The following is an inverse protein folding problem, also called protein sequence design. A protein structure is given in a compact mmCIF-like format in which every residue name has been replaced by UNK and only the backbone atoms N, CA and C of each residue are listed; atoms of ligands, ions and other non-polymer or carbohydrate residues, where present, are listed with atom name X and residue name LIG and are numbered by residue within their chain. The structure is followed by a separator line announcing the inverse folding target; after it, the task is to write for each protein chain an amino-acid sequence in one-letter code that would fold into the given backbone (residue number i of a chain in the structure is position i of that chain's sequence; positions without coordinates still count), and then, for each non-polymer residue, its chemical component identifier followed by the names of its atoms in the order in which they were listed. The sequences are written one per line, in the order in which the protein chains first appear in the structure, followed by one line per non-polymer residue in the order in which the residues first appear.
data_IF_645537424070
#
_entry.id   IF_645537424070
#
_cell.length_a   1.000
_cell.length_b   1.000
_cell.length_c   1.000
_cell.angle_alpha   90.00
_cell.angle_beta   90.00
_cell.angle_gamma   90.00
#
_symmetry.space_group_name_H-M   'P 1'
#
loop_
_entity.id
_entity.type
_entity.pdbx_description
1 polymer ?
#
# COMPACT_ATOMS: atom_id res chain seq x y z
N UNK A 1 -1.28 -61.12 51.73
CA UNK A 1 -2.57 -61.02 51.18
C UNK A 1 -2.04 -60.42 49.76
N UNK A 2 -1.41 -60.75 48.40
CA UNK A 2 -1.25 -60.48 47.67
C UNK A 2 -2.56 -59.37 46.32
N UNK A 3 -2.30 -58.41 46.36
CA UNK A 3 -3.33 -57.43 45.40
C UNK A 3 -2.71 -56.70 44.78
N UNK A 4 -2.61 -57.54 43.12
CA UNK A 4 -2.18 -56.90 42.05
C UNK A 4 -2.83 -55.03 41.77
N UNK A 5 -1.99 -54.02 41.37
CA UNK A 5 -2.54 -53.42 40.32
C UNK A 5 -2.08 -53.22 39.23
N UNK A 6 -3.10 -53.51 38.15
CA UNK A 6 -2.87 -53.25 36.68
C UNK A 6 -2.87 -51.95 36.80
N UNK A 7 -1.76 -51.40 36.03
CA UNK A 7 -1.57 -50.16 35.24
C UNK A 7 -2.46 -50.39 33.66
N UNK A 8 -4.14 -49.58 33.69
CA UNK A 8 -4.35 -49.08 32.97
C UNK A 8 -3.51 -47.86 31.56
N UNK A 9 -2.53 -48.68 30.84
CA UNK A 9 -2.39 -47.21 29.75
C UNK A 9 -3.37 -46.86 28.31
N UNK A 10 -3.67 -45.90 28.84
CA UNK A 10 -4.90 -45.11 27.53
C UNK A 10 -3.88 -44.29 26.80
N UNK A 11 -4.13 -44.72 25.89
CA UNK A 11 -3.47 -44.05 24.26
C UNK A 11 -4.42 -42.91 23.97
N UNK A 12 -3.82 -41.91 24.23
CA UNK A 12 -3.99 -40.70 23.51
C UNK A 12 -4.41 -40.39 22.27
N UNK A 13 -5.07 -40.76 21.20
CA UNK A 13 -5.20 -40.75 20.10
C UNK A 13 -5.17 -38.91 19.32
N UNK A 14 -4.27 -38.21 19.89
CA UNK A 14 -4.81 -37.10 19.18
C UNK A 14 -4.83 -36.87 18.06
N UNK A 15 -6.11 -36.79 17.43
CA UNK A 15 -6.57 -36.40 16.06
C UNK A 15 -6.42 -35.54 15.82
N UNK A 16 -5.59 -34.82 14.94
CA UNK A 16 -5.16 -33.54 14.17
C UNK A 16 -5.81 -33.22 13.06
N UNK A 17 -7.29 -32.50 13.61
CA UNK A 17 -8.12 -31.89 12.39
C UNK A 17 -7.21 -31.04 11.62
N UNK A 18 -6.49 -31.58 10.82
CA UNK A 18 -5.91 -30.64 9.67
C UNK A 18 -6.98 -29.59 9.23
N UNK A 19 -7.33 -28.07 8.98
CA UNK A 19 -8.27 -27.95 8.71
C UNK A 19 -8.32 -27.89 6.77
N UNK A 20 -9.43 -28.35 6.21
CA UNK A 20 -9.52 -28.34 4.76
C UNK A 20 -9.60 -27.38 4.61
N UNK A 21 -9.50 -25.74 4.75
CA UNK A 21 -9.40 -24.34 4.31
C UNK A 21 -7.59 -24.29 4.36
N UNK A 22 -6.93 -24.90 4.84
CA UNK A 22 -5.48 -24.92 4.73
C UNK A 22 -5.30 -25.88 3.10
N UNK A 23 -5.91 -26.48 3.11
CA UNK A 23 -5.44 -27.42 1.67
C UNK A 23 -5.83 -26.84 0.35
N UNK A 24 -6.89 -26.18 0.36
CA UNK A 24 -7.63 -25.24 -0.72
C UNK A 24 -6.65 -24.01 -0.93
N UNK A 25 -6.11 -23.54 -0.36
CA UNK A 25 -5.32 -22.54 0.08
C UNK A 25 -3.82 -22.90 -1.30
N UNK A 26 -2.99 -24.23 -0.89
CA UNK A 26 -2.31 -24.65 -1.35
C UNK A 26 -2.72 -25.13 -2.74
N UNK A 27 -3.78 -25.72 -3.50
CA UNK A 27 -3.85 -26.41 -4.51
C UNK A 27 -4.23 -25.74 -5.68
N UNK A 28 -3.62 -24.34 -5.33
CA UNK A 28 -3.96 -23.34 -7.16
C UNK A 28 -2.51 -23.13 -7.33
N UNK A 29 -1.39 -24.06 -6.92
CA UNK A 29 -0.03 -23.60 -7.05
C UNK A 29 0.47 -25.31 -8.03
N UNK A 30 -0.52 -25.45 -8.65
CA UNK A 30 -0.08 -27.26 -9.17
C UNK A 30 0.20 -26.84 -11.08
N UNK A 31 0.93 -26.58 -11.50
CA UNK A 31 1.38 -26.48 -12.66
C UNK A 31 2.35 -25.60 -13.54
N UNK A 32 3.66 -25.20 -12.34
CA UNK A 32 4.47 -24.68 -13.27
C UNK A 32 5.75 -25.75 -13.91
N UNK A 33 5.70 -25.58 -15.26
CA UNK A 33 6.89 -26.56 -15.18
C UNK A 33 7.96 -25.93 -15.08
N UNK A 34 9.15 -26.37 -14.92
CA UNK A 34 10.53 -26.18 -14.25
C UNK A 34 11.39 -26.40 -15.52
N UNK A 35 10.42 -26.44 -16.25
CA UNK A 35 11.25 -26.27 -18.06
C UNK A 35 11.82 -25.17 -18.56
N UNK A 36 13.57 -24.48 -18.39
CA UNK A 36 13.56 -23.59 -18.80
C UNK A 36 13.44 -21.73 -18.42
N UNK A 37 14.66 -21.69 -18.38
CA UNK A 37 14.39 -19.81 -17.78
C UNK A 37 13.69 -18.86 -18.69
N UNK A 38 11.99 -19.21 -18.41
CA UNK A 38 11.30 -18.26 -19.51
C UNK A 38 10.71 -17.20 -18.07
N UNK A 39 10.80 -15.99 -18.87
CA UNK A 39 11.47 -14.77 -17.63
C UNK A 39 9.47 -14.38 -17.75
N UNK A 40 8.60 -14.43 -16.54
CA UNK A 40 7.60 -13.94 -16.59
C UNK A 40 7.20 -12.47 -16.90
N UNK A 41 6.12 -12.59 -17.96
CA UNK A 41 5.52 -11.45 -18.56
C UNK A 41 4.58 -10.81 -17.61
N UNK A 42 5.00 -9.72 -17.16
CA UNK A 42 3.54 -8.90 -16.25
C UNK A 42 2.83 -7.42 -16.57
N UNK A 43 1.79 -7.73 -16.64
CA UNK A 43 1.61 -6.20 -16.95
C UNK A 43 0.84 -5.74 -15.35
N UNK A 44 1.48 -4.61 -15.23
CA UNK A 44 1.24 -3.67 -13.88
C UNK A 44 -0.20 -2.67 -14.38
N UNK A 45 -1.17 -2.36 -13.56
CA UNK A 45 -2.18 -1.46 -13.94
C UNK A 45 -1.70 -0.55 -13.01
N UNK A 46 -1.31 -0.37 -11.52
CA UNK A 46 -0.92 0.29 -11.05
C UNK A 46 0.62 0.62 -10.58
N UNK A 47 1.12 2.09 -10.63
CA UNK A 47 2.63 2.65 -10.90
C UNK A 47 3.73 1.97 -9.68
N UNK A 48 2.98 1.60 -7.98
CA UNK A 48 3.34 1.14 -7.22
C UNK A 48 4.05 -0.91 -7.64
N UNK A 49 3.22 -1.20 -8.31
CA UNK A 49 3.04 -2.38 -9.10
C UNK A 49 4.25 -2.41 -10.39
N UNK A 50 4.19 -1.68 -10.83
CA UNK A 50 4.93 -1.52 -12.12
C UNK A 50 6.57 -1.19 -11.57
N UNK A 51 6.85 0.24 -10.37
CA UNK A 51 7.79 0.19 -9.92
C UNK A 51 8.27 -1.12 -9.50
N UNK A 52 7.84 -1.90 -8.39
CA UNK A 52 7.77 -3.22 -7.88
C UNK A 52 8.80 -4.28 -8.33
N UNK A 53 8.12 -4.23 -10.06
CA UNK A 53 8.52 -5.10 -10.85
C UNK A 53 9.69 -4.65 -11.80
N UNK A 54 9.47 -3.16 -11.77
CA UNK A 54 11.03 -3.31 -12.60
C UNK A 54 11.60 -3.09 -11.54
N UNK A 55 12.13 -2.72 -10.17
CA UNK A 55 13.02 -3.40 -9.41
C UNK A 55 13.45 -4.14 -9.51
N UNK A 56 12.72 -5.70 -9.16
CA UNK A 56 13.05 -6.85 -9.21
C UNK A 56 13.67 -7.22 -10.88
N UNK A 57 12.88 -6.84 -11.70
CA UNK A 57 12.83 -7.90 -13.08
C UNK A 57 12.38 -6.82 -14.46
N UNK A 58 13.46 -5.55 -14.61
CA UNK A 58 12.26 -5.07 -15.47
C UNK A 58 11.81 -5.02 -16.90
N UNK A 59 12.65 -6.30 -17.52
CA UNK A 59 12.84 -7.02 -18.46
C UNK A 59 11.45 -8.40 -18.48
N UNK A 60 10.70 -8.22 -17.62
CA UNK A 60 9.34 -9.07 -16.95
C UNK A 60 8.44 -8.12 -16.97
N UNK A 61 8.50 -6.62 -17.53
CA UNK A 61 7.18 -5.94 -17.55
C UNK A 61 7.07 -5.62 -19.00
N UNK A 62 5.87 -6.19 -19.58
CA UNK A 62 5.60 -6.25 -20.72
C UNK A 62 4.46 -4.86 -21.01
N UNK A 63 3.78 -4.27 -19.85
CA UNK A 63 2.45 -3.22 -19.91
C UNK A 63 2.36 -2.55 -18.49
N UNK A 64 2.46 -1.26 -18.64
CA UNK A 64 2.63 -0.53 -17.64
C UNK A 64 1.21 0.51 -17.92
N UNK A 65 0.95 1.28 -16.62
CA UNK A 65 0.02 2.57 -16.54
C UNK A 65 0.87 3.46 -16.99
N UNK A 66 -0.34 4.58 -17.74
CA UNK A 66 0.18 5.94 -18.57
C UNK A 66 0.41 6.50 -16.87
N UNK A 67 1.47 6.66 -16.15
CA UNK A 67 1.93 7.92 -14.97
C UNK A 67 2.82 8.61 -15.29
N UNK A 68 2.72 9.74 -14.55
CA UNK A 68 3.71 11.28 -14.45
C UNK A 68 4.69 10.31 -13.74
N UNK A 69 4.79 9.60 -12.66
CA UNK A 69 5.73 9.32 -12.06
C UNK A 69 6.78 8.27 -12.95
N UNK A 70 6.67 7.87 -13.89
CA UNK A 70 7.87 7.40 -14.89
C UNK A 70 8.28 8.10 -15.98
N UNK A 71 7.52 9.90 -15.84
CA UNK A 71 7.89 10.62 -17.13
C UNK A 71 9.99 10.68 -17.34
N UNK A 72 10.25 10.65 -15.94
CA UNK A 72 11.53 10.72 -16.24
C UNK A 72 12.46 9.50 -16.21
N UNK A 73 11.67 8.24 -15.74
CA UNK A 73 12.18 7.48 -15.70
C UNK A 73 12.52 6.10 -17.25
N UNK A 74 13.79 6.46 -17.70
CA UNK A 74 14.19 6.30 -19.10
C UNK A 74 14.00 4.40 -19.10
N UNK A 75 13.88 3.99 -18.28
CA UNK A 75 13.77 2.53 -18.00
C UNK A 75 12.37 1.95 -18.56
N UNK A 76 11.15 3.03 -17.81
CA UNK A 76 9.75 2.66 -18.70
C UNK A 76 9.77 3.28 -19.83
N UNK A 77 10.19 4.10 -20.68
CA UNK A 77 10.09 4.59 -21.36
C UNK A 77 9.21 4.11 -22.61
N UNK A 78 10.28 2.79 -23.07
CA UNK A 78 9.80 2.24 -24.13
C UNK A 78 8.30 0.50 -23.73
N UNK A 79 8.13 0.77 -22.80
CA UNK A 79 7.27 0.08 -21.65
C UNK A 79 5.72 0.42 -23.07
N UNK A 80 4.72 -0.70 -22.91
CA UNK A 80 3.41 -0.33 -23.93
C UNK A 80 2.61 -0.04 -22.85
N UNK A 81 2.05 1.48 -22.42
CA UNK A 81 1.10 1.70 -22.15
C UNK A 81 -0.23 1.30 -22.00
N UNK A 82 -0.80 0.53 -21.17
CA UNK A 82 -2.05 -0.29 -20.99
C UNK A 82 -3.96 0.63 -20.38
N UNK A 83 -3.19 1.45 -19.75
CA UNK A 83 -3.86 3.13 -18.90
C UNK A 83 -3.87 3.95 -18.80
N UNK A 84 -4.42 5.01 -19.00
CA UNK A 84 -4.10 6.24 -18.35
C UNK A 84 -5.27 6.77 -17.61
N UNK A 85 -4.65 7.55 -16.43
CA UNK A 85 -5.50 8.38 -15.63
C UNK A 85 -6.23 7.45 -14.89
N UNK A 86 -7.74 7.61 -14.94
CA UNK A 86 -9.22 7.60 -14.74
C UNK A 86 -9.42 6.51 -15.42
N UNK A 87 -9.08 6.54 -16.76
CA UNK A 87 -9.61 5.27 -17.80
C UNK A 87 -9.70 3.69 -17.34
N UNK A 88 -10.71 3.30 -17.75
CA UNK A 88 -10.22 1.64 -17.91
C UNK A 88 -9.45 1.30 -18.42
N UNK A 89 -8.51 0.07 -18.18
CA UNK A 89 -7.65 -0.29 -18.84
C UNK A 89 -8.20 -0.92 -20.48
N UNK A 90 -7.32 -0.76 -21.02
CA UNK A 90 -7.32 -1.47 -22.52
C UNK A 90 -7.03 -2.92 -22.57
N UNK A 91 -8.45 -3.70 -22.41
CA UNK A 91 -8.05 -5.04 -21.99
C UNK A 91 -7.51 -5.75 -23.67
N UNK A 92 -7.82 -5.59 -24.59
CA UNK A 92 -7.68 -5.74 -25.90
C UNK A 92 -5.63 -5.85 -26.14
N UNK A 93 -5.23 -4.58 -25.63
CA UNK A 93 -3.83 -4.12 -25.57
C UNK A 93 -3.37 -4.91 -24.76
N UNK A 94 -4.03 -5.39 -23.27
CA UNK A 94 -3.09 -6.36 -22.60
C UNK A 94 -3.56 -7.95 -23.21
N UNK A 95 -4.26 -8.37 -23.89
CA UNK A 95 -4.37 -9.69 -24.48
C UNK A 95 -3.38 -9.39 -25.40
N UNK A 96 -3.41 -9.00 -26.16
CA UNK A 96 -2.11 -8.70 -26.87
C UNK A 96 -0.70 -8.73 -26.52
N UNK A 97 -0.26 -8.25 -25.49
CA UNK A 97 0.92 -8.62 -25.22
C UNK A 97 0.90 -9.83 -24.51
N UNK A 98 0.24 -10.52 -23.93
CA UNK A 98 0.48 -11.92 -23.72
C UNK A 98 0.66 -12.15 -22.69
N UNK A 99 0.45 -11.76 -21.42
CA UNK A 99 0.96 -11.30 -19.68
C UNK A 99 1.03 -12.90 -19.23
N UNK A 100 1.74 -13.42 -18.21
CA UNK A 100 1.76 -14.65 -17.56
C UNK A 100 0.80 -13.94 -16.40
N UNK A 101 0.88 -12.87 -16.07
CA UNK A 101 -0.04 -12.27 -14.98
C UNK A 101 0.13 -10.81 -15.25
N UNK A 102 -1.68 -10.43 -14.73
CA UNK A 102 -1.71 -8.83 -14.77
C UNK A 102 -1.87 -8.46 -12.95
N UNK A 103 -1.32 -7.20 -12.58
CA UNK A 103 -1.42 -6.88 -11.30
C UNK A 103 -2.41 -5.68 -11.23
N UNK A 104 -3.78 -5.36 -10.33
CA UNK A 104 -4.18 -4.65 -10.39
C UNK A 104 -4.59 -4.17 -8.57
N UNK A 105 -5.27 -3.30 -8.52
CA UNK A 105 -5.62 -2.45 -7.04
C UNK A 105 -7.23 -2.85 -6.77
N UNK A 106 -7.22 -4.12 -6.26
CA UNK A 106 -8.38 -4.23 -5.39
C UNK A 106 -8.98 -2.99 -4.58
N UNK A 107 -10.28 -3.32 -5.33
CA UNK A 107 -11.41 -2.16 -5.13
C UNK A 107 -11.58 -1.16 -6.69
N UNK A 108 -10.34 -0.90 -6.77
CA UNK A 108 -10.28 0.16 -8.66
C UNK A 108 -10.32 -0.87 -9.49
N UNK A 109 -9.37 -1.79 -9.88
CA UNK A 109 -9.17 -2.81 -11.16
C UNK A 109 -10.48 -4.08 -10.74
N UNK A 110 -11.06 -4.32 -10.33
CA UNK A 110 -11.46 -5.57 -9.75
C UNK A 110 -12.58 -6.37 -10.96
N UNK A 111 -13.38 -5.20 -11.61
CA UNK A 111 -14.01 -6.03 -12.64
C UNK A 111 -12.70 -6.02 -14.11
N UNK A 112 -11.79 -5.24 -14.16
CA UNK A 112 -11.27 -5.41 -14.96
C UNK A 112 -10.23 -6.52 -15.01
N UNK A 113 -9.93 -7.08 -13.90
CA UNK A 113 -9.22 -8.27 -13.18
C UNK A 113 -10.52 -9.47 -13.84
N UNK A 114 -11.20 -9.49 -13.27
CA UNK A 114 -12.68 -10.20 -13.54
C UNK A 114 -12.18 -10.89 -14.75
N UNK A 115 -12.10 -9.73 -15.89
CA UNK A 115 -12.82 -10.01 -17.42
C UNK A 115 -11.18 -10.61 -17.67
N UNK A 116 -10.22 -9.92 -16.97
CA UNK A 116 -8.84 -11.01 -17.69
C UNK A 116 -8.48 -12.48 -17.10
N UNK A 117 -9.61 -12.59 -15.93
CA UNK A 117 -9.45 -13.95 -15.45
C UNK A 117 -10.58 -15.07 -16.58
N UNK A 118 -11.60 -14.34 -16.59
CA UNK A 118 -12.49 -14.95 -17.73
C UNK A 118 -11.73 -15.17 -19.20
N UNK A 119 -10.87 -14.71 -19.17
CA UNK A 119 -10.18 -15.07 -20.44
C UNK A 119 -8.84 -16.06 -20.08
N UNK A 120 -8.46 -16.54 -19.07
CA UNK A 120 -7.63 -17.08 -18.86
C UNK A 120 -6.37 -16.88 -18.49
N UNK A 121 -6.47 -15.10 -18.28
CA UNK A 121 -5.18 -14.81 -18.06
C UNK A 121 -5.18 -14.73 -16.60
N UNK A 122 -3.84 -15.07 -15.58
CA UNK A 122 -3.61 -14.75 -14.47
C UNK A 122 -3.70 -13.81 -13.81
N UNK A 123 -4.63 -13.70 -12.74
CA UNK A 123 -4.20 -12.10 -11.95
C UNK A 123 -3.87 -12.21 -10.43
N UNK A 124 -3.50 -11.18 -9.99
CA UNK A 124 -3.30 -10.53 -8.89
C UNK A 124 -3.95 -9.21 -8.42
N UNK A 125 -4.44 -8.90 -7.54
CA UNK A 125 -5.59 -8.33 -6.54
C UNK A 125 -4.47 -7.71 -5.71
N UNK A 126 -4.04 -6.42 -5.67
CA UNK A 126 -3.26 -5.92 -4.36
C UNK A 126 -4.08 -4.53 -3.55
N UNK A 127 -3.82 -5.20 -2.37
CA UNK A 127 -4.44 -3.69 -0.99
C UNK A 127 -3.34 -3.50 -0.56
N UNK A 128 -2.75 -2.70 -0.77
CA UNK A 128 -1.73 -1.95 -0.29
C UNK A 128 -1.66 -0.97 0.86
N UNK A 129 -2.17 -1.06 2.63
CA UNK A 129 -2.48 -0.31 3.52
C UNK A 129 -1.60 0.17 4.37
N UNK A 130 -0.28 -0.94 4.46
CA UNK A 130 0.45 -0.75 5.12
C UNK A 130 1.66 -0.73 4.98
N UNK A 131 2.97 -0.42 6.02
CA UNK A 131 4.86 -1.44 5.20
C UNK A 131 4.48 -2.64 5.20
N UNK A 132 4.10 -3.49 5.99
CA UNK A 132 3.54 -5.21 6.21
C UNK A 132 3.13 -5.45 4.82
N UNK A 133 2.27 -4.69 4.28
CA UNK A 133 1.47 -5.03 3.22
C UNK A 133 2.30 -4.80 1.98
N UNK A 134 3.08 -3.78 1.90
CA UNK A 134 4.01 -3.42 0.91
C UNK A 134 4.96 -4.44 0.56
N UNK A 135 5.95 -4.94 2.18
CA UNK A 135 6.86 -6.22 2.42
C UNK A 135 6.62 -7.34 1.76
N UNK A 136 4.78 -7.56 2.11
CA UNK A 136 4.88 -8.98 1.99
C UNK A 136 4.07 -9.15 0.15
N UNK A 137 3.78 -7.75 -0.73
CA UNK A 137 3.89 -8.18 -2.00
C UNK A 137 4.72 -7.55 -2.67
N UNK A 138 5.80 -7.30 -1.76
CA UNK A 138 7.48 -7.34 -2.90
C UNK A 138 8.06 -9.13 -2.52
N UNK A 139 7.85 -9.58 -1.72
CA UNK A 139 8.46 -11.08 -1.00
C UNK A 139 7.42 -11.75 -2.26
N UNK A 140 5.89 -11.51 -2.25
CA UNK A 140 5.18 -12.32 -3.77
C UNK A 140 5.63 -12.15 -4.33
N UNK A 141 5.70 -10.99 -5.73
CA UNK A 141 6.82 -10.70 -6.09
C UNK A 141 8.04 -11.47 -7.16
N UNK A 142 8.59 -11.31 -5.95
CA UNK A 142 10.02 -12.35 -5.92
C UNK A 142 9.88 -13.34 -5.96
N UNK A 143 8.93 -14.17 -5.72
CA UNK A 143 8.92 -15.82 -5.97
C UNK A 143 8.06 -15.62 -7.37
N UNK A 144 7.03 -15.21 -7.92
CA UNK A 144 6.15 -15.27 -9.01
C UNK A 144 7.27 -14.60 -10.06
N UNK A 145 8.70 -14.20 -10.60
CA UNK A 145 9.46 -13.69 -10.97
C UNK A 145 10.70 -14.40 -11.14
N UNK A 146 10.96 -15.52 -9.96
CA UNK A 146 11.89 -16.59 -10.14
C UNK A 146 13.09 -15.85 -9.59
N UNK A 147 12.93 -14.37 -9.29
CA UNK A 147 14.40 -13.67 -9.53
C UNK A 147 15.23 -14.21 -7.95
N UNK A 148 16.40 -14.65 -8.55
CA UNK A 148 17.90 -14.36 -7.02
C UNK A 148 17.89 -12.84 -6.61
N UNK A 149 17.10 -12.41 -7.20
CA UNK A 149 17.59 -10.53 -7.26
C UNK A 149 16.86 -10.61 -5.50
N UNK A 150 17.35 -10.51 -4.31
CA UNK A 150 16.50 -9.95 -3.50
C UNK A 150 16.04 -8.39 -3.27
N UNK A 151 15.09 -8.27 -3.10
CA UNK A 151 14.22 -7.11 -3.63
C UNK A 151 14.92 -6.03 -2.44
N UNK A 152 15.18 -5.00 -2.51
CA UNK A 152 15.50 -3.76 -1.80
C UNK A 152 15.85 -2.85 -1.68
N UNK A 153 14.06 -3.08 -0.81
CA UNK A 153 12.74 -2.36 -0.06
C UNK A 153 13.70 -1.12 1.06
N UNK A 154 14.63 -2.02 1.81
CA UNK A 154 15.34 -0.97 2.65
C UNK A 154 15.83 0.06 2.12
N UNK A 155 16.78 -0.32 1.07
CA UNK A 155 18.32 0.06 0.01
C UNK A 155 16.95 1.42 -0.51
N UNK A 156 15.84 1.00 -1.01
CA UNK A 156 15.17 2.04 -1.91
C UNK A 156 14.37 2.95 -1.39
N UNK A 157 14.41 2.32 0.36
CA UNK A 157 13.34 3.05 1.20
C UNK A 157 13.96 3.29 2.58
N UNK A 158 15.64 3.69 2.51
CA UNK A 158 16.11 4.07 3.76
C UNK A 158 15.60 5.27 4.34
N UNK A 159 14.59 6.04 3.87
CA UNK A 159 14.30 7.16 5.23
C UNK A 159 13.10 6.24 6.03
N UNK A 160 12.42 5.51 5.55
CA UNK A 160 11.38 4.86 5.75
C UNK A 160 12.13 3.95 7.08
N UNK A 161 13.02 3.56 7.57
CA UNK A 161 13.66 2.68 8.04
C UNK A 161 14.61 3.18 9.15
N UNK A 162 14.89 4.41 8.94
CA UNK A 162 15.52 5.50 10.34
C UNK A 162 14.82 5.08 11.34
N UNK A 163 16.05 5.01 12.51
CA UNK A 163 15.80 4.94 13.75
C UNK A 163 14.99 5.76 14.44
N UNK A 164 13.33 5.90 14.82
CA UNK A 164 12.48 6.59 14.96
C UNK A 164 13.64 6.97 16.47
N UNK A 165 12.90 8.71 16.77
CA UNK A 165 14.08 9.18 18.36
C UNK A 165 12.57 8.78 19.11
N UNK A 166 12.76 8.25 20.30
CA UNK A 166 11.93 7.99 21.24
C UNK A 166 11.12 9.05 21.55
N UNK A 167 11.73 10.26 21.59
CA UNK A 167 11.19 12.08 21.82
C UNK A 167 9.89 12.03 21.08
N UNK A 168 9.68 11.34 19.88
CA UNK A 168 8.26 11.51 19.57
C UNK A 168 7.68 11.15 19.81
N UNK A 169 7.53 10.25 20.45
CA UNK A 169 6.15 9.72 21.35
C UNK A 169 5.54 10.25 22.34
N UNK A 170 4.22 10.87 21.74
CA UNK A 170 3.52 11.63 22.25
C UNK A 170 3.19 13.03 21.69
N UNK A 171 4.22 13.08 20.05
CA UNK A 171 3.60 14.09 19.13
C UNK A 171 2.24 13.67 18.82
N UNK A 172 1.04 14.32 18.63
CA UNK A 172 0.24 14.39 17.97
C UNK A 172 0.23 14.96 16.88
N UNK A 173 -0.37 14.47 15.77
CA UNK A 173 -0.69 14.99 14.11
C UNK A 173 -2.28 15.02 14.07
N UNK A 174 -2.33 15.49 12.69
CA UNK A 174 -3.07 15.20 12.55
C UNK A 174 -3.37 15.76 10.75
N UNK A 175 -3.72 14.41 9.88
CA UNK A 175 -3.40 14.88 8.27
C UNK A 175 -4.72 15.45 7.75
N UNK A 176 -4.62 16.45 7.06
CA UNK A 176 -5.48 16.95 6.21
C UNK A 176 -5.48 16.33 4.58
N UNK A 177 -6.32 15.31 4.36
CA UNK A 177 -6.00 15.15 2.73
C UNK A 177 -6.66 15.73 1.77
N UNK A 178 -8.07 16.42 2.05
CA UNK A 178 -8.70 16.97 1.02
C UNK A 178 -9.62 18.07 2.20
N UNK A 179 -10.11 19.16 1.61
CA UNK A 179 -11.10 20.09 1.86
C UNK A 179 -12.68 20.16 2.39
N UNK A 180 -13.04 19.67 1.03
CA UNK A 180 -14.59 19.33 0.61
C UNK A 180 -14.88 17.81 -0.39
N UNK A 181 -14.85 17.02 0.52
CA UNK A 181 -14.86 16.86 2.37
C UNK A 181 -13.76 17.11 2.94
N UNK A 182 -13.57 17.77 4.21
CA UNK A 182 -12.80 17.49 5.13
C UNK A 182 -12.76 15.88 5.64
N UNK A 183 -11.30 15.28 4.61
CA UNK A 183 -10.86 14.17 4.98
C UNK A 183 -9.68 13.98 6.01
N UNK A 184 -9.66 13.04 7.17
CA UNK A 184 -8.39 12.56 7.80
C UNK A 184 -8.21 11.24 7.76
N UNK A 185 -6.80 10.26 7.45
CA UNK A 185 -6.71 9.13 7.58
C UNK A 185 -6.68 8.76 8.65
N UNK A 186 -7.44 7.55 8.91
CA UNK A 186 -7.21 6.44 10.18
C UNK A 186 -6.01 5.26 10.25
N UNK A 187 -6.06 4.24 11.49
CA UNK A 187 -5.38 3.51 11.28
C UNK A 187 -5.35 2.13 9.93
N UNK A 188 -6.66 2.11 9.16
CA UNK A 188 -6.80 1.41 8.41
C UNK A 188 -6.45 1.95 6.92
N UNK A 189 -5.74 3.08 7.21
CA UNK A 189 -5.30 3.59 5.80
C UNK A 189 -3.60 3.72 5.75
N UNK A 190 -2.84 4.01 4.22
CA UNK A 190 -1.61 3.48 4.05
C UNK A 190 -0.75 4.86 4.65
N UNK A 191 -1.58 6.14 4.70
CA UNK A 191 -0.95 7.45 6.05
C UNK A 191 -1.07 6.95 7.13
N UNK A 192 -1.97 6.24 7.39
CA UNK A 192 -2.67 5.96 9.27
C UNK A 192 -1.05 5.22 9.45
N UNK A 193 -1.11 4.09 8.57
CA UNK A 193 0.40 3.27 8.97
C UNK A 193 1.97 3.80 8.67
N UNK A 194 1.95 5.02 7.98
CA UNK A 194 2.84 5.35 7.88
C UNK A 194 2.88 6.65 9.34
N UNK A 195 2.29 7.19 9.62
CA UNK A 195 2.33 8.31 10.81
C UNK A 195 2.52 7.04 11.88
N UNK A 196 2.25 6.32 12.09
CA UNK A 196 2.38 4.92 13.44
C UNK A 196 3.74 4.69 12.89
N UNK A 197 4.42 4.47 11.97
CA UNK A 197 5.79 3.87 11.50
C UNK A 197 6.25 4.91 12.23
N UNK A 198 6.10 6.32 12.25
CA UNK A 198 7.09 7.32 12.39
C UNK A 198 6.94 7.72 13.81
N UNK A 199 6.09 6.81 14.49
CA UNK A 199 6.15 7.27 16.19
C UNK A 199 4.88 8.35 16.53
N UNK A 200 4.45 8.95 15.44
CA UNK A 200 3.32 9.75 16.00
C UNK A 200 2.31 9.29 16.61
N UNK A 201 1.37 10.25 17.30
CA UNK A 201 -0.44 10.26 17.58
C UNK A 201 -1.09 10.32 16.73
N UNK A 202 -1.68 9.85 16.17
CA UNK A 202 -2.54 9.95 14.53
C UNK A 202 -4.03 10.35 16.01
N UNK A 203 -4.61 11.94 15.95
CA UNK A 203 -5.47 11.96 16.62
C UNK A 203 -6.83 11.06 15.80
N UNK A 204 -6.72 10.80 15.11
CA UNK A 204 -7.82 10.30 13.93
C UNK A 204 -7.28 8.33 14.02
N UNK A 205 -6.25 8.48 14.21
CA UNK A 205 -6.19 6.68 14.39
C UNK A 205 -7.18 5.56 14.72
N UNK A 206 -7.96 5.75 15.59
CA UNK A 206 -8.81 4.70 16.52
C UNK A 206 -10.99 5.27 15.79
N UNK A 207 -10.88 6.44 15.25
CA UNK A 207 -11.91 6.32 14.99
C UNK A 207 -12.39 5.95 13.42
N UNK A 208 -13.76 5.23 13.44
CA UNK A 208 -14.05 4.53 12.58
C UNK A 208 -14.41 5.04 11.16
N UNK A 209 -13.88 4.57 10.27
CA UNK A 209 -14.02 5.26 8.80
C UNK A 209 -15.70 5.03 8.37
N UNK A 210 -16.70 6.00 8.41
CA UNK A 210 -18.25 5.87 7.76
C UNK A 210 -17.81 6.59 6.29
N UNK A 211 -18.15 5.45 5.29
CA UNK A 211 -18.37 6.06 3.85
C UNK A 211 -17.68 5.32 2.89
N UNK A 212 -17.73 5.98 1.67
CA UNK A 212 -16.87 4.95 0.54
C UNK A 212 -15.60 5.06 0.48
N UNK A 213 -14.70 5.79 1.66
CA UNK A 213 -13.36 5.96 1.58
C UNK A 213 -13.29 5.08 2.92
N UNK A 214 -12.56 3.89 2.80
CA UNK A 214 -12.24 3.27 3.67
C UNK A 214 -10.64 3.97 4.43
N UNK A 215 -10.72 3.78 5.74
CA UNK A 215 -9.36 4.43 5.61
C UNK A 215 -9.03 5.76 5.90
N UNK A 216 -10.62 6.60 5.69
CA UNK A 216 -10.29 8.40 5.45
C UNK A 216 -11.73 8.34 6.57
N UNK A 217 -12.21 9.17 7.08
CA UNK A 217 -13.00 9.67 7.88
C UNK A 217 -13.47 11.10 7.65
N UNK A 218 -14.38 11.37 7.93
CA UNK A 218 -14.97 13.04 7.78
C UNK A 218 -14.66 13.44 8.78
N UNK A 219 -14.25 14.75 9.13
CA UNK A 219 -13.98 15.86 10.21
C UNK A 219 -14.60 17.21 9.77
N UNK A 220 -14.99 17.88 10.91
CA UNK A 220 -15.58 19.45 10.28
C UNK A 220 -14.43 20.16 11.26
N UNK A 221 -14.82 21.77 10.87
CA UNK A 221 -13.93 22.80 11.45
C UNK A 221 -14.12 22.70 13.23
N UNK A 222 -14.98 22.87 13.71
CA UNK A 222 -15.61 22.46 14.74
C UNK A 222 -14.59 21.12 15.60
N UNK A 223 -14.60 20.27 15.00
CA UNK A 223 -13.37 19.19 15.60
C UNK A 223 -12.25 19.34 15.61
N UNK A 224 -12.09 20.18 14.84
CA UNK A 224 -10.60 20.58 14.49
C UNK A 224 -9.83 21.35 15.63
N UNK A 225 -10.69 22.35 16.24
CA UNK A 225 -10.68 23.54 16.89
C UNK A 225 -10.59 22.57 18.33
N UNK A 226 -11.60 21.63 18.77
CA UNK A 226 -11.74 21.15 19.94
C UNK A 226 -10.56 19.81 20.08
N UNK A 227 -10.17 19.38 19.39
CA UNK A 227 -8.63 18.95 19.67
C UNK A 227 -7.32 19.03 19.03
N UNK A 228 -7.45 20.07 18.36
CA UNK A 228 -5.69 21.05 18.58
C UNK A 228 -4.95 20.49 18.27
N UNK A 229 -4.41 20.03 17.01
CA UNK A 229 -3.25 19.27 16.81
C UNK A 229 -2.08 19.50 16.89
N UNK A 230 -1.23 19.40 17.39
CA UNK A 230 0.21 19.86 17.64
C UNK A 230 0.98 20.05 15.93
N UNK A 231 0.58 18.94 15.56
CA UNK A 231 1.22 19.28 13.89
C UNK A 231 0.27 18.87 12.84
N UNK A 232 0.36 19.75 11.75
CA UNK A 232 -0.67 19.50 10.82
C UNK A 232 0.13 19.00 9.48
N UNK A 233 -0.26 17.78 8.80
CA UNK A 233 -0.25 17.60 7.53
C UNK A 233 -0.90 17.62 6.40
N UNK A 234 -0.72 18.40 5.76
CA UNK A 234 -1.54 18.89 4.78
C UNK A 234 -1.43 18.34 3.36
N UNK A 235 -1.69 17.72 2.60
CA UNK A 235 -1.84 17.03 1.49
C UNK A 235 -1.97 17.80 0.42
N UNK A 236 -1.28 17.98 -0.55
CA UNK A 236 -1.16 18.77 -2.13
C UNK A 236 -2.02 17.85 -2.98
N UNK A 237 -3.32 18.38 -3.77
CA UNK A 237 -4.18 17.67 -4.28
C UNK A 237 -4.20 18.44 -5.65
N UNK A 238 -4.63 18.49 -6.74
CA UNK A 238 -5.03 19.24 -8.07
C UNK A 238 -6.33 19.85 -7.10
N UNK A 239 -7.08 19.68 -6.04
CA UNK A 239 -8.55 20.40 -5.73
C UNK A 239 -8.11 20.47 -4.66
N UNK A 240 -6.69 20.59 -3.71
CA UNK A 240 -6.50 21.30 -1.78
C UNK A 240 -4.94 21.84 -2.22
N UNK A 241 -4.80 22.94 -2.53
CA UNK A 241 -3.79 23.31 -2.41
C UNK A 241 -2.96 24.09 -0.82
N UNK A 242 -2.01 24.32 -0.58
CA UNK A 242 -1.78 24.79 0.92
C UNK A 242 -2.48 26.31 0.89
N UNK A 243 -3.09 26.79 0.32
CA UNK A 243 -3.36 28.25 0.27
C UNK A 243 -4.75 28.03 0.48
N UNK A 244 -5.52 26.89 -0.13
CA UNK A 244 -6.89 26.70 0.48
C UNK A 244 -7.29 26.41 1.87
N UNK A 245 -6.19 25.61 2.19
CA UNK A 245 -6.23 25.33 4.03
C UNK A 245 -5.77 26.43 4.69
N UNK A 246 -5.56 27.97 4.27
CA UNK A 246 -5.88 28.69 4.97
C UNK A 246 -6.47 29.76 4.98
N UNK A 247 -7.54 29.45 3.99
CA UNK A 247 -8.73 30.03 4.04
C UNK A 247 -9.74 29.72 4.75
N UNK A 248 -9.40 28.86 5.51
CA UNK A 248 -10.37 27.80 6.41
C UNK A 248 -10.32 29.40 8.10
N UNK A 249 -11.77 29.39 8.20
CA UNK A 249 -12.09 30.50 9.10
C UNK A 249 -11.58 29.98 10.66
N UNK A 250 -11.41 28.93 10.70
CA UNK A 250 -10.64 28.63 12.01
C UNK A 250 -9.03 28.78 11.78
N UNK A 251 -8.65 28.86 10.64
CA UNK A 251 -6.89 28.88 10.25
C UNK A 251 -6.02 29.14 11.66
N UNK A 252 -5.59 30.56 12.19
CA UNK A 252 -5.42 31.07 13.19
C UNK A 252 -5.83 30.89 14.38
N UNK A 253 -6.51 30.25 14.38
CA UNK A 253 -6.74 29.53 15.57
C UNK A 253 -6.53 28.40 16.36
N UNK A 254 -5.75 27.86 15.47
CA UNK A 254 -5.02 26.22 15.23
C UNK A 254 -3.96 26.49 16.34
N UNK A 255 -3.87 25.77 17.18
CA UNK A 255 -2.19 25.77 18.04
C UNK A 255 -0.90 25.27 16.93
N UNK A 256 -1.10 24.55 16.05
CA UNK A 256 -0.08 24.12 14.70
C UNK A 256 0.04 25.37 13.70
N UNK A 257 -0.62 25.82 13.94
CA UNK A 257 -0.80 27.13 12.66
C UNK A 257 0.15 28.21 13.37
N UNK A 258 -0.70 28.40 15.06
CA UNK A 258 0.51 29.32 15.96
C UNK A 258 1.89 29.40 15.99
N UNK A 259 1.78 27.90 16.39
CA UNK A 259 3.61 27.21 16.40
C UNK A 259 4.28 27.00 14.86
N UNK A 260 3.85 27.56 14.01
CA UNK A 260 4.12 27.09 12.71
C UNK A 260 4.56 25.70 12.02
N UNK A 261 3.87 24.54 12.56
CA UNK A 261 3.82 23.27 13.13
C UNK A 261 3.18 22.67 11.78
N UNK A 262 3.16 23.16 10.54
CA UNK A 262 2.64 22.81 9.46
C UNK A 262 2.95 22.37 8.47
N UNK A 263 3.17 21.18 7.88
CA UNK A 263 4.12 20.57 6.92
C UNK A 263 3.38 19.67 5.57
N UNK A 264 3.82 20.49 4.53
CA UNK A 264 2.82 19.89 3.53
C UNK A 264 3.46 18.56 3.00
N UNK A 265 2.88 17.80 2.22
CA UNK A 265 2.69 16.92 1.88
C UNK A 265 2.44 16.57 0.29
N UNK A 266 3.15 15.71 -0.38
CA UNK A 266 2.45 15.41 -1.82
C UNK A 266 1.67 14.72 -2.04
N UNK A 267 0.63 13.93 -2.75
CA UNK A 267 -0.26 12.72 -2.90
C UNK A 267 0.52 11.38 -2.91
N UNK A 268 1.25 11.33 -3.88
CA UNK A 268 1.59 10.25 -3.69
C UNK A 268 2.98 9.59 -3.15
N UNK A 269 3.36 9.06 -2.29
CA UNK A 269 3.90 8.25 -1.53
C UNK A 269 3.24 8.92 0.00
N UNK A 270 2.39 9.89 0.32
CA UNK A 270 1.31 9.46 1.52
C UNK A 270 0.43 9.31 1.70
N UNK A 271 -0.41 9.42 0.30
CA UNK A 271 -1.96 9.29 0.00
C UNK A 271 -2.34 7.84 -0.48
N UNK A 272 -1.35 7.75 -1.44
CA UNK A 272 -1.08 6.81 -2.68
C UNK A 272 0.33 6.48 -2.46
N UNK A 273 0.79 5.41 -1.87
CA UNK A 273 2.20 5.36 -2.12
C UNK A 273 2.93 5.35 -3.57
N UNK A 274 2.28 5.21 -5.09
CA UNK A 274 2.46 5.55 -6.20
C UNK A 274 3.93 5.00 -7.17
N UNK A 275 5.15 5.10 -6.22
CA UNK A 275 6.41 4.31 -6.27
C UNK A 275 7.23 4.29 -5.06
N UNK A 276 8.40 3.86 -5.13
CA UNK A 276 9.33 3.65 -3.97
C UNK A 276 10.21 4.84 -3.86
N UNK A 277 10.09 5.88 -5.03
CA UNK A 277 11.07 6.90 -4.97
C UNK A 277 9.57 7.71 -3.93
N UNK A 278 8.49 8.01 -4.15
CA UNK A 278 7.58 8.64 -3.63
C UNK A 278 7.49 8.39 -1.96
N UNK A 279 7.52 7.04 -1.87
CA UNK A 279 7.16 7.00 -0.67
C UNK A 279 8.74 7.63 0.67
N UNK A 280 9.66 7.12 0.08
CA UNK A 280 10.97 7.08 0.20
C UNK A 280 11.20 9.15 1.25
N UNK A 281 10.09 9.72 -0.42
CA UNK A 281 10.39 11.09 -0.34
C UNK A 281 9.30 12.02 1.49
N UNK A 282 8.19 10.76 1.40
CA UNK A 282 7.26 10.83 2.19
C UNK A 282 8.12 10.54 3.83
N UNK A 283 8.60 9.52 3.69
CA UNK A 283 8.90 9.03 4.48
C UNK A 283 10.02 9.80 5.19
N UNK A 284 11.33 10.79 3.98
CA UNK A 284 11.64 11.39 4.63
C UNK A 284 11.42 12.96 5.07
N UNK A 285 10.24 13.19 4.38
CA UNK A 285 9.78 14.46 5.42
C UNK A 285 9.01 14.36 6.78
N UNK A 286 8.77 12.74 7.11
CA UNK A 286 7.87 12.59 8.15
C UNK A 286 9.50 11.90 9.13
N UNK A 287 10.37 12.03 8.92
CA UNK A 287 12.00 11.70 9.85
C UNK A 287 12.20 13.16 10.45
N UNK A 288 11.73 14.27 9.85
CA UNK A 288 12.23 15.58 9.84
C UNK A 288 11.50 16.80 10.53
N UNK A 289 10.37 15.70 10.96
CA UNK A 289 9.31 16.28 12.24
C UNK A 289 9.34 16.15 13.26
#
# INVERSE_FOLDING_TARGET
MKSNFKYFLSLFVIQIFINPLYLLANQQIKGFDTGQNKKSKVVALTSLSADLVGNLSISSLVGIPGSSLFKNEKEFQNIPIVSRGRMQPDIEKIISLKPDFVIGAKGFHDKTLRKLEDLGISTISTNIKSFKDLESFESQLQNLLSTKKKGNLENNLKSCYLKIDSSRNNKNVLALVSLKPMLSPNSESWSGSLIKRFGFDNLTADLPSKGEFKGYLNINQEWLLKNQPNNLLLVKTPASSLDQYKSLTIWNKLSAVKNKKIFGFEYYGFINPGSLSSINKACKKLSNI
#
